data_IF_910228435459
#
_entry.id   IF_910228435459
#
_cell.length_a   1.000
_cell.length_b   1.000
_cell.length_c   1.000
_cell.angle_alpha   90.00
_cell.angle_beta   90.00
_cell.angle_gamma   90.00
#
_symmetry.space_group_name_H-M   'P 1'
#
loop_
_entity.id
_entity.type
_entity.pdbx_description
1 polymer ?
#
# COMPACT_ATOMS: atom_id res chain seq x y z
N UNK A 1 37.76 30.80 -4.53
CA UNK A 1 38.16 28.96 -4.91
C UNK A 1 37.43 28.55 -3.56
N UNK A 2 38.54 28.76 -2.41
CA UNK A 2 38.17 27.50 -1.06
C UNK A 2 36.79 27.85 -0.58
N UNK A 3 35.79 28.64 -0.23
CA UNK A 3 34.70 28.61 0.09
C UNK A 3 33.89 27.80 -0.97
N UNK A 4 33.90 27.75 -1.82
CA UNK A 4 33.57 26.90 -2.73
C UNK A 4 33.60 25.24 -2.69
N UNK A 5 34.83 25.52 -2.25
CA UNK A 5 35.54 23.87 -2.24
C UNK A 5 34.61 23.13 -0.84
N UNK A 6 34.82 24.35 0.03
CA UNK A 6 34.39 24.33 1.88
C UNK A 6 33.02 23.72 1.87
N UNK A 7 32.06 24.50 0.80
CA UNK A 7 30.63 24.01 0.71
C UNK A 7 30.68 23.62 -0.09
N UNK A 8 30.99 22.98 -0.93
CA UNK A 8 30.93 21.37 -1.88
C UNK A 8 31.19 20.53 -0.97
N UNK A 9 32.48 20.03 0.00
CA UNK A 9 32.10 19.03 0.99
C UNK A 9 31.19 19.12 1.42
N UNK A 10 30.99 19.98 2.53
CA UNK A 10 29.58 20.04 3.38
C UNK A 10 28.65 19.57 2.96
N UNK A 11 28.15 19.83 1.23
CA UNK A 11 26.62 19.06 0.97
C UNK A 11 27.08 18.03 0.72
N UNK A 12 28.48 17.49 -0.21
CA UNK A 12 28.80 16.20 -0.45
C UNK A 12 28.51 15.17 1.18
N UNK A 13 28.72 15.61 2.39
CA UNK A 13 28.74 15.16 3.38
C UNK A 13 27.17 14.93 3.92
N UNK A 14 26.61 15.87 3.72
CA UNK A 14 24.86 15.52 4.52
C UNK A 14 24.22 14.97 3.30
N UNK A 15 24.21 14.79 1.36
CA UNK A 15 23.89 14.01 0.87
C UNK A 15 24.12 12.73 1.25
N UNK A 16 25.38 12.31 1.41
CA UNK A 16 25.98 11.12 1.80
C UNK A 16 25.25 10.73 3.25
N UNK A 17 25.05 11.22 4.08
CA UNK A 17 24.03 11.04 5.61
C UNK A 17 22.83 10.71 4.97
N UNK A 18 22.27 11.62 4.30
CA UNK A 18 20.53 11.38 3.87
C UNK A 18 20.30 9.66 2.85
N UNK A 19 21.34 9.62 2.60
CA UNK A 19 20.68 7.98 2.07
C UNK A 19 20.93 6.88 3.12
N UNK A 20 21.43 6.87 4.12
CA UNK A 20 21.47 6.13 5.02
C UNK A 20 20.56 6.38 6.42
N UNK A 21 20.43 7.60 6.37
CA UNK A 21 19.21 7.88 7.70
C UNK A 21 18.37 7.99 7.25
N UNK A 22 17.81 8.75 6.16
CA UNK A 22 15.97 8.67 5.57
C UNK A 22 15.26 7.13 5.59
N UNK A 23 15.88 6.26 4.82
CA UNK A 23 15.34 4.98 5.00
C UNK A 23 15.14 4.39 6.16
N UNK A 24 16.14 4.07 7.33
CA UNK A 24 16.09 3.81 8.40
C UNK A 24 15.05 4.64 9.07
N UNK A 25 14.84 6.10 8.92
CA UNK A 25 13.66 6.61 9.60
C UNK A 25 12.25 6.26 8.91
N UNK A 26 12.15 5.88 7.55
CA UNK A 26 10.95 5.82 6.62
C UNK A 26 10.22 4.70 7.05
N UNK A 27 10.74 3.53 6.32
CA UNK A 27 10.97 1.55 6.93
C UNK A 27 9.89 1.68 7.86
N UNK A 28 9.74 1.60 9.06
CA UNK A 28 9.07 1.61 9.90
C UNK A 28 7.86 2.41 10.05
N UNK A 29 7.90 3.61 9.17
CA UNK A 29 6.42 4.84 9.35
C UNK A 29 5.56 3.92 7.96
N UNK A 30 6.25 3.72 6.93
CA UNK A 30 5.71 3.23 5.72
C UNK A 30 5.21 1.39 5.82
N UNK A 31 5.77 0.75 6.61
CA UNK A 31 5.34 -0.49 7.02
C UNK A 31 3.79 -0.51 8.25
N UNK A 32 4.22 0.54 9.00
CA UNK A 32 2.75 0.71 9.93
C UNK A 32 1.78 1.34 9.43
N UNK A 33 2.11 2.06 8.09
CA UNK A 33 0.58 2.54 7.04
C UNK A 33 0.31 1.65 6.63
N UNK A 34 0.70 0.95 5.66
CA UNK A 34 0.50 0.01 5.30
C UNK A 34 -0.40 -1.16 6.20
N UNK A 35 0.05 -1.73 7.09
CA UNK A 35 -0.86 -2.71 8.54
C UNK A 35 -2.15 -1.40 8.86
N UNK A 36 -2.03 -0.56 9.02
CA UNK A 36 -3.12 0.56 9.20
C UNK A 36 -4.49 0.60 7.96
N UNK A 37 -3.90 1.04 6.85
CA UNK A 37 -5.01 0.18 5.57
C UNK A 37 -5.08 -0.94 5.79
N UNK A 38 -4.45 -1.83 6.24
CA UNK A 38 -5.07 -3.27 5.55
C UNK A 38 -5.99 -3.88 7.06
N UNK A 39 -5.76 -3.24 8.06
CA UNK A 39 -6.35 -3.65 8.97
C UNK A 39 -7.69 -2.56 9.06
N UNK A 40 -8.08 -1.58 8.30
CA UNK A 40 -9.21 -1.11 7.96
C UNK A 40 -10.14 -2.16 6.84
N UNK A 41 -9.15 -2.22 5.57
CA UNK A 41 -9.39 -3.13 4.82
C UNK A 41 -10.04 -4.09 5.36
N UNK A 42 -9.47 -5.20 6.40
CA UNK A 42 -10.34 -6.34 6.89
C UNK A 42 -11.60 -6.01 7.56
N UNK A 43 -11.49 -4.64 8.53
CA UNK A 43 -12.58 -4.78 9.02
C UNK A 43 -13.89 -3.93 8.02
N UNK A 44 -13.66 -3.69 7.09
CA UNK A 44 -14.33 -3.19 6.19
C UNK A 44 -14.97 -4.79 4.80
N UNK A 45 -14.10 -5.70 5.38
CA UNK A 45 -14.30 -7.01 4.52
C UNK A 45 -14.98 -8.20 5.18
N UNK A 46 -15.47 -7.43 6.44
CA UNK A 46 -16.45 -8.45 7.23
C UNK A 46 -17.34 -9.15 6.88
N UNK A 47 -18.21 -8.79 5.68
CA UNK A 47 -19.08 -9.25 5.00
C UNK A 47 -19.08 -10.54 4.67
N UNK A 48 -17.75 -10.66 4.40
CA UNK A 48 -16.99 -12.04 3.58
C UNK A 48 -16.21 -12.95 4.54
N UNK A 49 -16.68 -12.79 5.82
CA UNK A 49 -15.92 -13.48 6.95
C UNK A 49 -16.17 -14.96 7.21
N UNK A 50 -17.98 -15.43 6.46
CA UNK A 50 -17.58 -16.47 6.01
C UNK A 50 -17.31 -17.52 5.72
N UNK A 51 -16.66 -16.80 4.55
CA UNK A 51 -15.69 -18.09 3.54
C UNK A 51 -14.45 -17.49 4.34
N UNK A 52 -14.12 -15.96 4.72
CA UNK A 52 -12.24 -15.82 4.92
C UNK A 52 -11.78 -15.33 4.15
N UNK A 53 -11.61 -15.98 2.82
CA UNK A 53 -10.38 -16.20 2.01
C UNK A 53 -10.55 -14.05 1.50
N UNK A 54 -11.32 -13.30 1.47
CA UNK A 54 -10.63 -12.30 1.38
C UNK A 54 -10.20 -11.43 2.76
N UNK A 55 -10.66 -11.80 3.57
CA UNK A 55 -9.85 -11.28 4.66
C UNK A 55 -8.56 -11.46 4.75
N UNK A 56 -8.11 -12.90 4.47
CA UNK A 56 -7.08 -13.50 4.52
C UNK A 56 -6.06 -12.99 3.60
N UNK A 57 -6.52 -12.95 1.99
CA UNK A 57 -5.92 -12.50 0.96
C UNK A 57 -5.62 -10.68 1.40
N UNK A 58 -5.81 -10.42 2.16
CA UNK A 58 -5.13 -9.08 2.22
C UNK A 58 -3.79 -8.88 2.86
N UNK A 59 -2.71 -8.73 2.19
CA UNK A 59 -1.57 -8.83 2.40
C UNK A 59 -0.45 -7.32 2.43
N UNK A 60 0.12 -7.30 3.24
CA UNK A 60 1.21 -5.94 3.29
C UNK A 60 2.54 -6.44 2.76
N UNK A 61 3.14 -5.80 1.51
CA UNK A 61 4.41 -5.92 1.33
C UNK A 61 5.45 -4.57 1.57
N UNK A 62 6.27 -5.08 2.28
CA UNK A 62 7.16 -3.93 2.53
C UNK A 62 8.23 -3.94 1.83
N UNK A 63 8.54 -2.76 1.87
CA UNK A 63 9.88 -2.56 0.85
C UNK A 63 11.13 -3.10 0.15
N UNK A 64 11.15 -3.42 -0.94
CA UNK A 64 11.64 -3.99 -1.66
C UNK A 64 11.46 -5.51 -1.22
N UNK A 65 10.38 -6.03 -0.76
CA UNK A 65 9.72 -7.27 -0.28
C UNK A 65 8.67 -7.71 -2.18
N UNK A 66 8.62 -9.04 -2.27
CA UNK A 66 7.46 -9.40 -3.63
C UNK A 66 6.16 -9.63 -2.89
N UNK A 67 5.10 -8.89 -3.71
CA UNK A 67 3.52 -9.53 -3.20
C UNK A 67 3.25 -10.51 -3.68
N UNK A 68 2.08 -11.48 -3.04
CA UNK A 68 2.00 -12.57 -3.50
C UNK A 68 1.72 -12.89 -4.69
N UNK A 69 1.62 -14.30 -4.83
CA UNK A 69 1.11 -14.53 -6.44
C UNK A 69 -0.33 -14.36 -6.54
N UNK A 70 -0.57 -13.81 -7.56
CA UNK A 70 -1.94 -13.08 -8.43
C UNK A 70 -2.75 -12.09 -7.84
N UNK A 71 -1.31 -11.58 -6.93
CA UNK A 71 -2.66 -10.34 -5.67
C UNK A 71 -1.98 -9.23 -6.61
N UNK A 72 -1.84 -8.28 -7.61
CA UNK A 72 -1.48 -7.43 -8.73
C UNK A 72 -1.79 -7.65 -10.08
N UNK A 73 -2.68 -7.19 -10.16
CA UNK A 73 -3.38 -7.48 -11.61
C UNK A 73 -3.14 -9.22 -12.26
N UNK A 74 -3.30 -9.93 -11.33
CA UNK A 74 -3.12 -11.49 -11.52
C UNK A 74 -1.53 -12.19 -11.84
N UNK A 75 -0.66 -11.04 -11.35
CA UNK A 75 0.97 -11.12 -11.35
C UNK A 75 0.89 -10.90 -10.16
N UNK A 76 2.64 -10.44 -9.66
CA UNK A 76 3.20 -10.18 -8.63
C UNK A 76 4.27 -8.50 -9.18
N UNK A 77 4.42 -8.27 -7.54
CA UNK A 77 4.91 -7.08 -8.02
C UNK A 77 6.15 -6.59 -6.87
N UNK A 78 7.44 -6.76 -7.06
CA UNK A 78 8.20 -5.92 -5.81
C UNK A 78 8.08 -4.36 -5.92
N UNK A 79 8.07 -4.45 -4.34
CA UNK A 79 7.78 -2.78 -3.61
C UNK A 79 9.58 -2.39 -3.85
N UNK A 80 9.43 -1.08 -4.59
CA UNK A 80 10.44 -0.05 -4.45
C UNK A 80 10.31 0.02 -3.20
N UNK A 81 11.89 0.24 -3.39
CA UNK A 81 13.44 0.67 -1.45
C UNK A 81 12.36 1.35 -0.40
N UNK A 82 11.20 2.37 -0.82
CA UNK A 82 10.63 3.41 -0.51
C UNK A 82 9.11 3.15 -0.36
N UNK A 83 8.56 2.16 -0.58
CA UNK A 83 6.85 1.34 -1.15
C UNK A 83 6.78 0.43 -0.32
N UNK A 84 5.25 0.60 0.11
CA UNK A 84 4.71 -0.32 0.40
C UNK A 84 3.29 -0.66 -0.18
N UNK A 85 3.28 -1.43 -0.38
CA UNK A 85 2.06 -2.22 -1.08
C UNK A 85 1.18 -3.20 -0.11
N UNK A 86 -0.13 -2.21 -0.33
CA UNK A 86 -1.29 -3.13 0.60
C UNK A 86 -2.23 -3.86 -0.93
N UNK A 87 -2.17 -5.13 -0.62
CA UNK A 87 -2.73 -5.83 -2.13
C UNK A 87 -3.79 -6.92 -1.01
N UNK A 88 -4.72 -7.19 -2.58
CA UNK A 88 -5.87 -8.16 -1.77
C UNK A 88 -6.59 -9.19 -2.69
N UNK A 89 -6.30 -10.16 -2.65
CA UNK A 89 -6.09 -10.94 -3.45
C UNK A 89 -4.94 -12.27 -3.72
N UNK A 90 -5.19 -13.61 -4.14
CA UNK A 90 -3.93 -14.41 -4.40
C UNK A 90 -4.70 -15.41 -5.23
N UNK A 91 -4.36 -16.58 -5.80
CA UNK A 91 -4.47 -17.12 -6.04
C UNK A 91 -5.81 -18.53 -5.93
N UNK A 92 -6.08 -17.90 -4.15
CA UNK A 92 -7.86 -18.43 -4.01
C UNK A 92 -8.26 -17.46 -4.07
N UNK A 93 -8.31 -16.14 -4.02
CA UNK A 93 -9.01 -15.39 -4.07
C UNK A 93 -9.42 -14.46 -5.25
N UNK A 94 -9.37 -14.76 -6.38
CA UNK A 94 -9.53 -13.85 -7.54
C UNK A 94 -10.56 -12.75 -7.74
N UNK A 95 -11.57 -12.62 -6.43
CA UNK A 95 -12.73 -12.23 -6.78
C UNK A 95 -12.72 -10.86 -6.01
N UNK A 96 -11.76 -10.95 -5.53
CA UNK A 96 -11.54 -9.37 -4.93
C UNK A 96 -12.15 -8.16 -5.63
N UNK A 97 -11.81 -7.83 -6.48
CA UNK A 97 -12.35 -6.91 -7.58
C UNK A 97 -13.67 -7.23 -7.79
N UNK A 98 -14.33 -7.76 -8.09
CA UNK A 98 -15.80 -8.12 -7.93
C UNK A 98 -16.41 -8.20 -6.55
N UNK A 99 -15.75 -8.03 -5.77
CA UNK A 99 -16.60 -7.72 -4.35
C UNK A 99 -16.39 -6.06 -4.01
N UNK A 100 -15.17 -5.54 -4.35
CA UNK A 100 -15.12 -4.12 -4.11
C UNK A 100 -15.91 -3.51 -5.48
N UNK A 101 -16.31 -3.30 -6.80
CA UNK A 101 -16.81 -2.93 -7.68
C UNK A 101 -18.67 -3.49 -7.93
N UNK A 102 -18.69 -4.67 -7.25
CA UNK A 102 -20.03 -5.69 -8.02
C UNK A 102 -19.79 -5.96 -9.62
N UNK A 103 -20.87 -6.48 -10.03
CA UNK A 103 -21.22 -7.11 -10.92
C UNK A 103 -22.42 -6.76 -11.92
N UNK A 104 -22.15 -6.51 -13.09
CA UNK A 104 -23.72 -6.16 -14.24
C UNK A 104 -24.11 -7.25 -13.63
N UNK A 105 -25.81 -7.80 -14.16
CA UNK A 105 -26.55 -8.79 -14.32
C UNK A 105 -26.34 -9.57 -15.25
N UNK A 106 -26.05 -10.74 -14.91
CA UNK A 106 -25.74 -11.93 -16.21
C UNK A 106 -27.05 -12.00 -16.54
N UNK A 107 -26.83 -12.81 -18.00
CA UNK A 107 -28.33 -12.98 -18.47
C UNK A 107 -27.71 -14.43 -19.11
N UNK A 108 -29.21 -15.66 -19.20
CA UNK A 108 -29.02 -16.45 -19.50
C UNK A 108 -29.32 -16.72 -21.45
N UNK A 109 -28.96 -17.13 -22.22
CA UNK A 109 -29.35 -17.35 -23.49
C UNK A 109 -31.05 -17.48 -23.71
N UNK A 110 -32.36 -17.01 -22.13
CA UNK A 110 -33.63 -17.65 -22.38
C UNK A 110 -33.87 -16.25 -22.11
N UNK A 111 -32.99 -15.48 -21.59
CA UNK A 111 -33.19 -13.82 -21.42
C UNK A 111 -33.46 -13.77 -19.83
N UNK A 112 -33.62 -14.78 -19.29
CA UNK A 112 -33.27 -14.33 -17.54
C UNK A 112 -32.04 -14.32 -16.89
N UNK A 113 -32.46 -13.56 -16.12
CA UNK A 113 -31.13 -13.17 -14.68
C UNK A 113 -30.66 -14.08 -14.08
N UNK A 114 -29.21 -14.73 -14.18
CA UNK A 114 -28.69 -14.97 -13.41
C UNK A 114 -28.32 -14.33 -11.86
N UNK A 115 -28.94 -13.16 -11.77
CA UNK A 115 -28.93 -12.13 -10.81
C UNK A 115 -27.28 -11.12 -11.48
N UNK A 116 -26.77 -10.54 -9.90
CA UNK A 116 -25.69 -9.89 -9.84
C UNK A 116 -25.20 -9.82 -8.57
N UNK A 117 -23.79 -9.31 -8.61
CA UNK A 117 -23.05 -9.48 -7.56
C UNK A 117 -23.20 -8.05 -6.74
N UNK A 118 -23.74 -7.34 -6.03
CA UNK A 118 -23.72 -6.24 -4.96
C UNK A 118 -22.55 -5.83 -4.88
N UNK A 119 -22.43 -4.83 -4.86
CA UNK A 119 -21.07 -4.06 -4.32
C UNK A 119 -20.67 -3.68 -2.95
N UNK A 120 -19.49 -4.43 -2.23
CA UNK A 120 -19.27 -4.39 -1.03
C UNK A 120 -17.78 -4.22 -1.20
N UNK A 121 -17.92 -2.47 -1.07
CA UNK A 121 -16.32 -2.02 -1.05
C UNK A 121 -15.79 -1.58 0.32
N UNK A 122 -14.54 -2.41 0.08
CA UNK A 122 -13.50 -2.44 1.82
C UNK A 122 -12.13 -2.17 0.96
N UNK A 123 -11.51 -1.65 0.21
CA UNK A 123 -10.52 -1.38 -0.81
C UNK A 123 -9.90 0.17 -0.61
N UNK A 124 -11.08 0.84 -2.14
CA UNK A 124 -10.94 1.73 -1.91
C UNK A 124 -11.62 2.72 -0.56
N UNK A 125 -12.94 2.72 -0.08
CA UNK A 125 -13.00 3.40 1.28
C UNK A 125 -11.76 3.61 2.30
N UNK A 126 -10.89 2.50 2.82
CA UNK A 126 -10.28 2.13 3.82
C UNK A 126 -8.59 3.09 3.02
N UNK A 127 -8.51 3.18 1.49
CA UNK A 127 -7.41 4.24 1.44
C UNK A 127 -7.85 5.25 1.42
N UNK A 128 -9.01 5.93 1.49
CA UNK A 128 -9.73 6.92 1.27
C UNK A 128 -9.33 7.47 2.87
N UNK A 129 -10.13 6.60 3.64
CA UNK A 129 -10.13 6.95 5.03
C UNK A 129 -8.55 7.52 5.71
N UNK A 130 -7.67 6.35 5.18
CA UNK A 130 -6.27 6.86 6.20
C UNK A 130 -5.66 7.50 4.72
N UNK A 131 -6.03 7.97 3.43
CA UNK A 131 -4.39 9.02 2.77
C UNK A 131 -4.08 10.06 3.45
N UNK A 132 -4.84 10.84 3.68
CA UNK A 132 -4.79 12.23 4.27
C UNK A 132 -3.98 12.15 5.77
N UNK A 133 -4.06 10.96 6.98
CA UNK A 133 -3.77 10.88 7.46
C UNK A 133 -2.19 10.30 7.81
N UNK A 134 -2.13 9.35 7.11
CA UNK A 134 -0.71 8.89 6.45
C UNK A 134 0.15 10.08 5.57
N UNK A 135 0.01 10.45 4.79
CA UNK A 135 0.33 11.04 4.09
C UNK A 135 1.39 12.67 4.98
N UNK A 136 0.20 13.24 5.89
CA UNK A 136 1.09 14.08 6.63
C UNK A 136 2.17 13.57 7.46
N UNK A 137 1.88 12.04 8.09
CA UNK A 137 2.60 11.80 9.09
C UNK A 137 4.10 10.95 8.29
N UNK A 138 3.73 10.39 7.31
CA UNK A 138 5.22 10.31 6.35
C UNK A 138 6.28 11.96 6.03
N UNK A 139 5.65 12.63 5.72
CA UNK A 139 5.88 14.12 5.53
C UNK A 139 6.89 14.66 6.44
N UNK A 140 5.82 14.31 8.06
CA UNK A 140 6.57 14.61 9.25
C UNK A 140 7.78 14.55 9.63
N UNK A 141 7.92 12.91 9.45
CA UNK A 141 9.22 11.89 9.47
C UNK A 141 10.37 12.03 8.45
N UNK A 142 9.76 12.42 7.19
CA UNK A 142 10.92 12.76 6.02
C UNK A 142 11.29 13.84 6.29
N UNK A 143 10.66 15.29 6.93
CA UNK A 143 11.02 16.61 6.84
C UNK A 143 12.08 16.53 8.52
N UNK A 144 11.73 15.47 9.34
CA UNK A 144 12.51 15.62 10.41
C UNK A 144 13.38 14.70 10.09
N UNK A 145 13.67 13.52 9.17
CA UNK A 145 14.63 12.87 8.71
C UNK A 145 15.70 13.54 8.04
N UNK A 146 15.34 14.45 7.01
CA UNK A 146 15.96 15.54 6.49
C UNK A 146 17.12 16.25 7.19
N UNK A 147 16.15 16.84 8.64
CA UNK A 147 16.69 18.39 8.84
C UNK A 147 18.11 17.46 10.02
N UNK A 148 17.31 16.15 10.52
CA UNK A 148 18.93 15.43 11.60
C UNK A 148 19.79 14.36 10.55
N UNK A 149 19.65 14.50 9.44
CA UNK A 149 20.85 14.30 8.75
C UNK A 149 21.68 15.91 8.07
N UNK A 150 21.03 16.50 8.11
CA UNK A 150 21.67 17.79 7.36
C UNK A 150 22.10 18.41 8.94
N UNK A 151 22.00 18.22 10.28
CA UNK A 151 22.98 19.16 11.78
C UNK A 151 24.14 18.08 10.85
#
# INVERSE_FOLDING_TARGET
MARILEGSEAIARKLAALKDKVPEALRPVLVKAGEEIAADMRTLAESSRRTGDLIESIHVTGPGETTPAHSADGGQRTAGEFEVLVTAGDTDTRHAHLVEGGTKPRFRRDGSTTGRMLAAPFFNPAWRLNRQRLQRRIDRVLRKAIRDAAK
#
